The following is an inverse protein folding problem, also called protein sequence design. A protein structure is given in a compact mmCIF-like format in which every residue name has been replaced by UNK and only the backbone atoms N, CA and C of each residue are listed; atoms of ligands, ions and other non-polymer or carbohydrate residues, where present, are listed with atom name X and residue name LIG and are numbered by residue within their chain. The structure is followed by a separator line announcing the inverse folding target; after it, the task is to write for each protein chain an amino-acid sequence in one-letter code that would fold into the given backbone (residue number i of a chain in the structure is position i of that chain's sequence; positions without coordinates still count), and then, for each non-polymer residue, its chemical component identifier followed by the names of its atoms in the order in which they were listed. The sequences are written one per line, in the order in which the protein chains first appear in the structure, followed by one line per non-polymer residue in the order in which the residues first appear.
data_IF_742195971361
#
_entry.id   IF_742195971361
#
_cell.length_a   1.000
_cell.length_b   1.000
_cell.length_c   1.000
_cell.angle_alpha   90.00
_cell.angle_beta   90.00
_cell.angle_gamma   90.00
#
_symmetry.space_group_name_H-M   'P 1'
#
loop_
_entity.id
_entity.type
_entity.pdbx_description
1 polymer ?
#
# COMPACT_ATOMS: atom_id res chain seq x y z
N UNK A 1 2.69 -10.76 40.82
CA UNK A 1 1.95 -9.83 41.79
C UNK A 1 1.95 -8.80 41.73
N UNK A 2 3.01 -8.12 41.45
CA UNK A 2 3.03 -6.36 41.31
C UNK A 2 2.52 -5.92 39.60
N UNK A 3 3.20 -6.94 38.93
CA UNK A 3 3.20 -6.71 37.17
C UNK A 3 1.75 -6.80 36.64
N UNK A 4 1.18 -8.07 37.26
CA UNK A 4 -0.69 -8.31 37.06
C UNK A 4 -1.00 -6.91 37.84
N UNK A 5 -1.50 -6.67 38.86
CA UNK A 5 -1.93 -5.52 38.97
C UNK A 5 -1.93 -4.40 38.49
N UNK A 6 -0.37 -3.99 37.68
CA UNK A 6 -0.23 -2.88 36.78
C UNK A 6 -0.97 -3.43 35.69
N UNK A 7 -0.83 -4.54 34.99
CA UNK A 7 -1.72 -5.10 33.83
C UNK A 7 -3.27 -5.09 34.09
N UNK A 8 -4.30 -5.03 35.01
CA UNK A 8 -4.94 -5.01 35.33
C UNK A 8 -5.46 -3.64 35.62
N UNK A 9 -4.90 -3.18 36.48
CA UNK A 9 -5.41 -1.33 36.32
C UNK A 9 -5.05 -0.58 34.88
N UNK A 10 -4.53 -1.14 33.91
CA UNK A 10 -3.82 -0.32 32.83
C UNK A 10 -5.24 -0.95 31.89
N UNK A 11 -5.76 -2.45 32.08
CA UNK A 11 -6.74 -2.66 31.33
C UNK A 11 -8.02 -1.82 31.80
N UNK A 12 -8.24 -1.68 33.20
CA UNK A 12 -9.70 -1.04 33.75
C UNK A 12 -10.16 1.00 33.21
N UNK A 13 -8.52 1.59 33.18
CA UNK A 13 -8.51 2.42 32.90
C UNK A 13 -8.70 2.37 31.18
N UNK A 14 -7.80 1.59 30.40
CA UNK A 14 -8.60 1.31 28.86
C UNK A 14 -9.90 1.32 28.68
N UNK A 15 -10.97 0.09 29.20
CA UNK A 15 -12.07 0.47 29.42
C UNK A 15 -12.58 1.44 29.45
N UNK A 16 -12.76 1.86 30.85
CA UNK A 16 -13.04 3.29 31.46
C UNK A 16 -12.83 4.32 30.47
N UNK A 17 -11.86 4.63 29.57
CA UNK A 17 -11.90 5.86 28.76
C UNK A 17 -12.58 5.26 27.35
N UNK A 18 -12.62 3.73 27.31
CA UNK A 18 -13.07 3.55 26.04
C UNK A 18 -14.85 3.58 26.15
N UNK A 19 -14.95 3.32 27.38
CA UNK A 19 -16.61 3.54 27.93
C UNK A 19 -17.05 5.25 28.06
N UNK A 20 -15.80 6.11 28.35
CA UNK A 20 -16.70 7.46 28.37
C UNK A 20 -16.07 8.10 27.14
N UNK A 21 -15.78 7.31 25.98
CA UNK A 21 -15.62 8.01 24.59
C UNK A 21 -16.54 8.18 23.80
N UNK A 22 -17.18 8.64 23.32
CA UNK A 22 -18.19 8.42 22.10
C UNK A 22 -18.11 7.08 20.95
N UNK A 23 -18.80 6.15 20.44
CA UNK A 23 -18.44 5.29 19.53
C UNK A 23 -17.76 5.79 18.48
N UNK A 24 -18.50 6.96 18.13
CA UNK A 24 -17.60 7.81 17.21
C UNK A 24 -16.60 8.53 17.00
N UNK A 25 -16.41 8.63 18.09
CA UNK A 25 -14.76 9.06 17.97
C UNK A 25 -13.95 8.70 18.43
N UNK A 26 -13.81 7.29 18.48
CA UNK A 26 -13.15 6.19 18.35
C UNK A 26 -13.13 5.89 16.31
N UNK A 27 -14.49 5.70 16.13
CA UNK A 27 -14.30 5.32 14.82
C UNK A 27 -13.30 6.91 13.91
N UNK A 28 -13.57 7.71 14.37
CA UNK A 28 -13.41 9.14 13.51
C UNK A 28 -11.63 8.75 13.55
N UNK A 29 -11.04 8.63 15.00
CA UNK A 29 -9.66 8.56 15.02
C UNK A 29 -9.31 7.42 14.67
N UNK A 30 -9.97 5.95 14.40
CA UNK A 30 -9.42 5.04 13.66
C UNK A 30 -9.10 5.45 12.19
N UNK A 31 -10.33 6.14 11.82
CA UNK A 31 -10.06 6.19 10.43
C UNK A 31 -9.30 7.30 9.65
N UNK A 32 -9.09 8.61 10.42
CA UNK A 32 -8.14 9.19 10.72
C UNK A 32 -5.88 8.53 10.68
N UNK A 33 -6.64 7.25 11.28
CA UNK A 33 -5.38 6.67 11.75
C UNK A 33 -4.83 5.94 10.41
N UNK A 34 -5.72 5.71 9.93
CA UNK A 34 -5.93 4.59 8.68
C UNK A 34 -5.39 5.37 7.54
N UNK A 35 -6.30 6.91 7.13
CA UNK A 35 -5.95 7.10 6.29
C UNK A 35 -4.34 8.04 6.34
N UNK A 36 -3.72 8.32 7.65
CA UNK A 36 -2.40 8.74 7.69
C UNK A 36 -1.23 8.02 7.62
N UNK A 37 -1.86 6.78 8.11
CA UNK A 37 -1.15 5.21 7.23
C UNK A 37 -1.09 5.23 5.84
N UNK A 38 -2.36 5.01 5.33
CA UNK A 38 -2.49 4.78 3.97
C UNK A 38 -1.56 6.03 3.12
N UNK A 39 -1.89 7.12 3.35
CA UNK A 39 -0.96 8.29 2.86
C UNK A 39 0.48 8.20 2.83
N UNK A 40 0.81 7.59 4.15
CA UNK A 40 2.25 7.23 3.98
C UNK A 40 3.11 6.00 2.93
N UNK A 41 2.09 5.63 2.88
CA UNK A 41 2.56 4.47 1.03
C UNK A 41 2.27 5.46 0.51
N UNK A 42 3.16 5.08 -0.54
CA UNK A 42 3.13 6.36 -1.50
C UNK A 42 2.38 5.32 -2.81
N UNK A 43 0.79 5.47 -2.39
CA UNK A 43 -0.27 4.86 -3.54
C UNK A 43 -0.33 5.76 -4.55
N UNK A 44 -0.78 5.11 -5.66
CA UNK A 44 -0.76 5.40 -7.09
C UNK A 44 -2.08 4.96 -6.76
N UNK A 45 -3.69 5.79 -8.02
CA UNK A 45 -4.32 5.60 -8.04
C UNK A 45 -4.69 4.07 -8.75
N UNK A 46 -6.17 3.35 -9.03
CA UNK A 46 -5.98 2.33 -9.86
C UNK A 46 -5.82 2.96 -11.34
N UNK A 47 -6.23 4.05 -11.92
CA UNK A 47 -6.24 4.57 -13.04
C UNK A 47 -4.78 4.75 -13.36
N UNK A 48 -3.83 5.33 -12.54
CA UNK A 48 -2.38 5.96 -13.23
C UNK A 48 -1.88 3.95 -12.78
N UNK A 49 -2.19 3.22 -12.02
CA UNK A 49 -1.52 1.71 -12.20
C UNK A 49 -1.89 1.21 -13.69
N UNK A 50 -3.07 1.10 -13.94
CA UNK A 50 -3.51 0.59 -15.29
C UNK A 50 -2.91 1.42 -16.42
N UNK A 51 -2.67 2.46 -16.50
CA UNK A 51 -2.11 3.84 -17.19
C UNK A 51 -0.71 2.95 -17.55
N UNK A 52 0.57 2.87 -16.47
CA UNK A 52 1.72 2.47 -16.73
C UNK A 52 1.83 0.79 -16.89
N UNK A 53 0.94 -0.06 -16.09
CA UNK A 53 0.85 -1.20 -17.34
C UNK A 53 0.62 -1.47 -18.41
N UNK A 54 -0.44 -0.44 -19.21
CA UNK A 54 -0.50 -0.68 -20.53
C UNK A 54 1.08 0.05 -21.65
N UNK A 55 1.62 1.18 -20.49
CA UNK A 55 2.92 1.53 -21.25
C UNK A 55 4.37 0.23 -21.08
N UNK A 56 3.68 -0.06 -19.75
CA UNK A 56 5.25 -1.41 -20.31
C UNK A 56 4.76 -2.37 -20.83
N UNK A 57 3.36 -2.56 -21.48
CA UNK A 57 3.08 -3.54 -22.42
C UNK A 57 3.51 -3.15 -23.62
N UNK A 58 3.06 -2.12 -23.88
CA UNK A 58 3.75 -1.51 -25.29
C UNK A 58 5.32 -1.38 -25.59
N UNK A 59 5.85 -1.20 -24.44
CA UNK A 59 7.69 -0.73 -24.04
C UNK A 59 7.93 -2.69 -24.69
N UNK A 60 7.26 -3.44 -23.54
CA UNK A 60 7.84 -4.88 -24.07
C UNK A 60 7.18 -5.45 -25.54
N UNK A 61 6.33 -4.84 -26.18
CA UNK A 61 6.31 -5.31 -27.59
C UNK A 61 7.13 -4.48 -28.77
N UNK A 62 7.58 -3.07 -28.63
CA UNK A 62 8.78 -2.76 -29.01
C UNK A 62 10.02 -2.66 -28.73
N UNK A 63 9.73 -3.46 -27.78
CA UNK A 63 11.37 -4.32 -27.39
C UNK A 63 11.54 -5.53 -28.06
N UNK A 64 10.73 -5.99 -27.96
CA UNK A 64 10.84 -7.17 -28.61
C UNK A 64 10.78 -6.93 -30.40
N UNK A 65 10.32 -6.53 -30.69
CA UNK A 65 10.60 -5.94 -32.35
C UNK A 65 11.87 -5.16 -32.55
N UNK A 66 12.45 -4.77 -31.90
CA UNK A 66 13.84 -4.37 -31.45
C UNK A 66 14.67 -5.46 -31.76
N UNK A 67 14.41 -6.26 -30.57
CA UNK A 67 15.28 -7.30 -30.91
C UNK A 67 15.03 -8.20 -31.43
N UNK A 68 14.53 -8.41 -32.16
CA UNK A 68 14.13 -9.16 -33.61
C UNK A 68 14.89 -8.43 -34.95
N UNK A 69 14.63 -7.01 -35.08
CA UNK A 69 14.99 -6.15 -35.94
C UNK A 69 16.94 -6.86 -35.74
N UNK A 70 17.21 -6.43 -34.80
CA UNK A 70 18.65 -6.50 -34.48
C UNK A 70 19.33 -7.79 -34.76
N UNK A 71 18.07 -8.98 -34.38
CA UNK A 71 19.16 -10.46 -34.47
C UNK A 71 18.75 -10.61 -35.92
N UNK A 72 18.45 -10.04 -37.00
CA UNK A 72 18.43 -10.26 -38.45
C UNK A 72 19.46 -9.08 -39.20
N UNK A 73 20.17 -7.77 -38.21
CA UNK A 73 21.09 -7.51 -38.76
C UNK A 73 22.42 -7.71 -38.20
N UNK A 74 22.16 -8.12 -37.14
CA UNK A 74 23.55 -9.46 -36.26
C UNK A 74 23.96 -10.67 -37.46
N UNK A 75 23.13 -11.02 -37.43
CA UNK A 75 23.26 -12.36 -38.66
C UNK A 75 22.47 -12.16 -39.61
N UNK A 76 23.97 -11.48 -40.46
CA UNK A 76 23.51 -11.26 -41.90
C UNK A 76 23.73 -12.45 -42.45
N UNK A 77 22.58 -13.01 -43.45
CA UNK A 77 22.71 -14.60 -44.11
C UNK A 77 23.35 -14.02 -45.24
N UNK A 78 24.25 -14.50 -45.09
CA UNK A 78 25.58 -14.65 -46.31
C UNK A 78 24.79 -15.69 -47.00
#
# INVERSE_FOLDING_TARGET
MLKQKIAADMASKVSEVLAMTPARDIEKNLKASLAAWLSKLDLVTREEFDVQAQVLARTREKLQELEARLASLENPQT
#
